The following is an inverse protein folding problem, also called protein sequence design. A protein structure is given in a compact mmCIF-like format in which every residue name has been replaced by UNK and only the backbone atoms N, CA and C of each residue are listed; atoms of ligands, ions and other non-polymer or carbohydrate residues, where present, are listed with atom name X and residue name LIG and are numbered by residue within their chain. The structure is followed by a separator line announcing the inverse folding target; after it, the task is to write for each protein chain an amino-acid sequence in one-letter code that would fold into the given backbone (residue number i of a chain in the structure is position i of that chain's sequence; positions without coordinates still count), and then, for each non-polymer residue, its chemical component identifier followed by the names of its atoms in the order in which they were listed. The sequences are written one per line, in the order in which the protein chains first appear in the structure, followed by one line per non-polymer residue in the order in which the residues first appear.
data_IF_653223013650
#
_entry.id   IF_653223013650
#
_cell.length_a   1.000
_cell.length_b   1.000
_cell.length_c   1.000
_cell.angle_alpha   90.00
_cell.angle_beta   90.00
_cell.angle_gamma   90.00
#
_symmetry.space_group_name_H-M   'P 1'
#
loop_
_entity.id
_entity.type
_entity.pdbx_description
1 polymer ?
#
# COMPACT_ATOMS: atom_id res chain seq x y z
N UNK A 1 10.54 16.83 -8.88
CA UNK A 1 10.39 15.20 -8.36
C UNK A 1 8.70 15.73 -8.18
N UNK A 2 8.25 15.18 -8.84
CA UNK A 2 6.66 15.42 -9.11
C UNK A 2 5.71 14.20 -8.40
N UNK A 3 5.23 14.32 -6.99
CA UNK A 3 4.91 13.14 -6.60
C UNK A 3 3.29 13.25 -6.26
N UNK A 4 2.78 11.95 -6.64
CA UNK A 4 1.27 11.82 -6.77
C UNK A 4 0.39 11.15 -5.48
N UNK A 5 -0.34 11.48 -5.37
CA UNK A 5 -1.51 10.74 -4.53
C UNK A 5 -2.33 9.28 -4.81
N UNK A 6 -2.19 8.61 -4.10
CA UNK A 6 -3.06 7.20 -4.86
C UNK A 6 -3.86 6.99 -3.32
N UNK A 7 -5.28 6.86 -3.30
CA UNK A 7 -6.11 6.54 -2.12
C UNK A 7 -6.61 5.46 -1.91
N UNK A 8 -6.33 4.00 -1.24
CA UNK A 8 -6.62 2.97 -1.05
C UNK A 8 -7.54 2.53 0.08
N UNK A 9 -8.60 1.59 -0.11
CA UNK A 9 -9.39 1.33 1.28
C UNK A 9 -8.79 -0.25 1.19
N UNK A 10 -8.25 -0.35 2.22
CA UNK A 10 -7.61 -1.72 2.79
C UNK A 10 -8.17 -2.12 4.21
N UNK A 11 -8.52 -3.35 4.61
CA UNK A 11 -8.86 -3.95 6.03
C UNK A 11 -7.64 -3.30 7.18
N UNK A 12 -8.45 -2.63 7.96
CA UNK A 12 -8.01 -1.92 9.36
C UNK A 12 -6.52 -2.79 10.05
N UNK A 13 -6.83 -4.18 9.88
CA UNK A 13 -5.30 -4.86 10.46
C UNK A 13 -4.08 -4.71 10.15
N UNK A 14 -4.69 -4.40 7.91
CA UNK A 14 -3.66 -5.00 7.23
C UNK A 14 -2.76 -3.19 7.04
N UNK A 15 -3.15 -2.21 8.06
CA UNK A 15 -2.61 -0.78 7.45
C UNK A 15 -0.92 -0.85 7.70
N UNK A 16 -1.11 -1.40 9.09
CA UNK A 16 0.46 -1.79 9.67
C UNK A 16 1.43 -2.60 9.40
N UNK A 17 0.71 -3.77 8.26
CA UNK A 17 1.65 -4.34 7.34
C UNK A 17 1.86 -3.72 5.73
N UNK A 18 1.12 -3.04 5.72
CA UNK A 18 1.11 -2.05 4.26
C UNK A 18 2.28 -1.46 4.30
N UNK A 19 2.28 -0.67 5.71
CA UNK A 19 3.73 0.43 6.10
C UNK A 19 4.58 0.01 6.37
N UNK A 20 4.55 -1.36 6.99
CA UNK A 20 5.95 -1.84 7.59
C UNK A 20 6.86 -2.39 5.67
N UNK A 21 5.87 -2.97 5.11
CA UNK A 21 5.89 -3.37 3.36
C UNK A 21 6.77 -2.03 2.63
N UNK A 22 6.14 -0.82 2.72
CA UNK A 22 6.31 0.37 2.16
C UNK A 22 7.58 0.95 2.70
N UNK A 23 8.11 1.15 3.97
CA UNK A 23 9.73 1.25 4.76
C UNK A 23 10.55 0.72 4.27
N UNK A 24 10.41 -0.78 4.33
CA UNK A 24 11.23 -1.28 3.60
C UNK A 24 11.98 -1.24 1.84
N UNK A 25 11.15 -0.38 1.26
CA UNK A 25 11.23 0.12 -0.42
C UNK A 25 11.67 1.68 0.23
N UNK A 26 13.26 1.62 -0.07
CA UNK A 26 13.99 2.87 0.11
C UNK A 26 12.98 4.32 -1.02
N UNK A 27 11.73 4.76 -0.15
CA UNK A 27 11.72 6.51 -0.48
C UNK A 27 10.60 5.85 -1.66
N UNK A 28 9.90 4.85 -1.54
CA UNK A 28 8.59 4.35 -2.56
C UNK A 28 7.60 5.13 -2.77
N UNK A 29 6.87 4.99 -1.27
CA UNK A 29 5.85 5.50 -0.45
C UNK A 29 5.54 6.36 0.57
N UNK A 30 5.02 7.17 1.05
CA UNK A 30 4.71 7.68 2.04
C UNK A 30 3.59 7.25 2.45
N UNK A 31 2.70 6.35 3.59
CA UNK A 31 1.76 6.09 3.92
C UNK A 31 0.77 6.61 5.53
N UNK A 32 -0.43 7.76 4.92
CA UNK A 32 -1.19 8.42 5.62
C UNK A 32 -1.95 7.72 5.98
N UNK A 33 -2.62 7.31 7.01
CA UNK A 33 -3.98 6.94 7.48
C UNK A 33 -4.83 7.89 7.62
N UNK A 34 -6.11 8.19 6.61
CA UNK A 34 -6.64 8.76 6.44
C UNK A 34 -8.08 8.77 7.87
N UNK A 35 -8.70 7.65 7.64
CA UNK A 35 -9.45 6.92 8.71
C UNK A 35 -9.04 5.30 8.79
N UNK A 36 -8.59 5.32 10.50
CA UNK A 36 -8.66 3.82 10.52
C UNK A 36 -9.62 2.53 10.91
N UNK A 37 -10.43 3.43 10.89
CA UNK A 37 -11.98 2.34 11.35
C UNK A 37 -12.55 1.97 9.54
N UNK A 38 -12.20 2.79 8.90
CA UNK A 38 -13.00 2.48 7.51
C UNK A 38 -11.87 2.04 6.46
N UNK A 39 -10.75 1.90 7.42
CA UNK A 39 -9.30 1.46 6.04
C UNK A 39 -8.68 2.67 5.15
N UNK A 40 -9.28 3.56 5.10
CA UNK A 40 -8.98 4.39 4.30
C UNK A 40 -7.77 5.45 4.50
N UNK A 41 -6.62 4.87 3.65
CA UNK A 41 -5.17 5.51 3.46
C UNK A 41 -4.74 6.26 1.88
N UNK A 42 -4.26 7.11 2.27
CA UNK A 42 -3.14 7.54 1.23
C UNK A 42 -1.86 7.29 1.03
N UNK A 43 -1.58 7.12 -0.34
CA UNK A 43 -0.49 6.90 -0.34
C UNK A 43 0.29 8.47 -0.88
N UNK A 44 1.84 8.34 -0.85
CA UNK A 44 2.33 9.43 -1.50
C UNK A 44 3.42 9.12 -2.04
N UNK A 45 3.61 9.08 -3.86
CA UNK A 45 4.82 8.33 -4.30
C UNK A 45 5.01 8.98 -5.45
N UNK A 46 6.34 9.36 -5.49
CA UNK A 46 7.18 9.86 -6.74
C UNK A 46 6.60 8.91 -8.27
N UNK A 47 5.98 10.21 -9.13
CA UNK A 47 5.46 9.62 -10.26
C UNK A 47 6.21 8.77 -11.07
N UNK A 48 7.83 9.26 -10.69
CA UNK A 48 8.70 7.80 -11.80
C UNK A 48 8.63 6.40 -11.22
N UNK A 49 8.00 6.78 -9.88
CA UNK A 49 8.31 4.98 -9.39
C UNK A 49 6.59 4.34 -9.61
N UNK A 50 5.58 5.31 -10.00
CA UNK A 50 4.14 4.42 -9.92
C UNK A 50 4.26 3.37 -10.35
N UNK A 51 5.15 2.59 -11.44
CA UNK A 51 4.85 1.11 -11.66
C UNK A 51 5.55 0.19 -10.95
N UNK A 52 6.60 0.66 -9.78
CA UNK A 52 7.30 -0.29 -8.68
C UNK A 52 6.33 -0.22 -7.73
N UNK A 53 5.65 0.77 -7.33
CA UNK A 53 4.40 1.20 -6.23
C UNK A 53 3.07 0.11 -6.78
N UNK A 54 2.85 -0.09 -8.06
CA UNK A 54 1.61 -0.75 -8.43
C UNK A 54 1.91 -2.42 -8.62
N UNK A 55 3.03 -2.66 -8.71
CA UNK A 55 3.68 -4.03 -8.76
C UNK A 55 4.31 -4.34 -7.25
N UNK A 56 4.47 -4.00 -6.66
CA UNK A 56 4.21 -4.07 -4.82
C UNK A 56 2.87 -4.59 -4.28
N UNK A 57 1.93 -3.05 -4.45
CA UNK A 57 0.10 -3.52 -4.19
C UNK A 57 -0.32 -4.89 -5.33
N UNK A 58 0.20 -5.34 -6.08
CA UNK A 58 -0.42 -6.23 -7.11
C UNK A 58 0.33 -7.94 -6.24
N UNK A 59 1.62 -7.65 -6.01
CA UNK A 59 2.20 -8.62 -5.38
C UNK A 59 1.48 -9.09 -4.13
N UNK A 60 1.38 -8.01 -3.71
CA UNK A 60 0.53 -8.10 -1.65
C UNK A 60 -0.49 -8.53 -2.03
N UNK A 61 -1.40 -8.35 -2.93
CA UNK A 61 -3.00 -8.26 -3.62
C UNK A 61 -3.35 -9.98 -3.76
N UNK A 62 -2.68 -10.56 -4.68
CA UNK A 62 -1.85 -12.07 -5.13
C UNK A 62 -1.60 -12.67 -3.70
N UNK A 63 -0.58 -12.45 -2.88
CA UNK A 63 -0.48 -12.76 -1.56
C UNK A 63 -1.64 -13.71 -0.59
N UNK A 64 -2.37 -12.32 -0.56
CA UNK A 64 -3.21 -12.08 0.69
C UNK A 64 -4.63 -12.43 -0.26
N UNK A 65 -5.09 -12.58 -1.32
CA UNK A 65 -5.79 -13.45 -1.92
C UNK A 65 -5.27 -15.40 -1.87
N UNK A 66 -4.44 -15.82 -2.23
CA UNK A 66 -3.70 -17.40 -2.02
C UNK A 66 -3.55 -17.32 -0.59
N UNK A 67 -3.35 -16.84 0.37
CA UNK A 67 -3.58 -16.84 1.85
C UNK A 67 -5.03 -17.55 2.26
N UNK A 68 -6.15 -16.24 1.68
CA UNK A 68 -7.61 -16.91 2.10
C UNK A 68 -8.08 -18.05 1.25
N UNK A 69 -7.78 -18.61 0.24
CA UNK A 69 -7.83 -19.46 -0.27
C UNK A 69 -7.47 -21.58 0.26
N UNK A 70 -6.87 -20.82 1.58
CA UNK A 70 -5.90 -22.33 2.14
C UNK A 70 -6.59 -21.75 3.31
N UNK A 71 -7.74 -21.31 3.70
CA UNK A 71 -8.95 -21.24 5.29
C UNK A 71 -9.91 -21.69 4.85
#
# INVERSE_FOLDING_TARGET
MRCEPLYLRISPARISLLRFMLEGYDGLAVLTTLDRKTGLVRLLFPAARYYELMALLRAMSEELQNANQNK
#
